data_IF_541846565966
#
_entry.id   IF_541846565966
#
_cell.length_a   1.000
_cell.length_b   1.000
_cell.length_c   1.000
_cell.angle_alpha   90.00
_cell.angle_beta   90.00
_cell.angle_gamma   90.00
#
_symmetry.space_group_name_H-M   'P 1'
#
loop_
_entity.id
_entity.type
_entity.pdbx_description
1 polymer ?
#
# COMPACT_ATOMS: atom_id res chain seq x y z
N UNK A 1 6.55 -24.29 -44.80
CA UNK A 1 6.00 -23.51 -44.26
C UNK A 1 6.34 -23.15 -43.05
N UNK A 2 7.38 -22.59 -42.23
CA UNK A 2 7.46 -22.73 -40.82
C UNK A 2 8.13 -21.86 -40.78
N UNK A 3 8.38 -20.59 -39.33
CA UNK A 3 8.48 -19.50 -39.22
C UNK A 3 8.29 -18.31 -39.63
N UNK A 4 6.65 -17.85 -39.36
CA UNK A 4 6.17 -16.57 -39.47
C UNK A 4 5.10 -16.36 -38.39
N UNK A 5 5.80 -16.36 -37.07
CA UNK A 5 4.40 -15.93 -36.12
C UNK A 5 5.00 -15.78 -34.66
N UNK A 6 6.23 -15.60 -34.39
CA UNK A 6 7.00 -14.76 -33.36
C UNK A 6 7.81 -13.64 -33.26
N UNK A 7 7.12 -12.91 -34.13
CA UNK A 7 7.82 -11.49 -34.42
C UNK A 7 6.78 -10.12 -34.16
N UNK A 8 5.81 -10.43 -34.01
CA UNK A 8 4.62 -9.66 -33.90
C UNK A 8 4.27 -8.98 -32.05
N UNK A 9 4.78 -10.48 -31.24
CA UNK A 9 4.59 -10.03 -30.00
C UNK A 9 5.65 -9.27 -28.74
N UNK A 10 6.69 -9.43 -29.33
CA UNK A 10 7.96 -8.54 -28.91
C UNK A 10 7.68 -7.00 -28.80
N UNK A 11 6.58 -6.62 -29.75
CA UNK A 11 6.62 -4.98 -30.02
C UNK A 11 5.37 -4.49 -28.92
N UNK A 12 4.67 -4.80 -27.68
CA UNK A 12 3.63 -4.05 -27.39
C UNK A 12 4.12 -3.93 -25.73
N UNK A 13 5.66 -3.36 -25.20
CA UNK A 13 5.54 -3.11 -24.38
C UNK A 13 6.73 -2.04 -23.96
N UNK A 14 7.21 -1.42 -25.07
CA UNK A 14 7.46 0.21 -25.06
C UNK A 14 6.55 1.34 -24.75
N UNK A 15 5.90 1.21 -24.16
CA UNK A 15 4.83 1.71 -23.25
C UNK A 15 6.18 3.16 -23.10
N UNK A 16 6.20 4.24 -24.02
CA UNK A 16 7.15 5.57 -24.17
C UNK A 16 6.17 5.98 -22.59
N UNK A 17 7.26 5.88 -21.54
CA UNK A 17 6.56 6.51 -20.58
C UNK A 17 8.07 8.10 -20.59
N UNK A 18 7.11 9.25 -21.26
CA UNK A 18 7.35 10.42 -21.56
C UNK A 18 8.29 10.62 -19.82
N UNK A 19 10.33 10.76 -20.04
CA UNK A 19 10.40 11.01 -19.05
C UNK A 19 10.00 12.74 -19.20
N UNK A 20 9.44 13.00 -17.67
CA UNK A 20 9.09 14.39 -17.18
C UNK A 20 10.17 14.73 -16.36
N UNK A 21 11.15 15.76 -16.79
CA UNK A 21 12.08 16.23 -15.76
C UNK A 21 12.00 16.38 -14.28
N UNK A 22 10.76 16.21 -13.59
CA UNK A 22 10.58 16.29 -12.57
C UNK A 22 9.43 15.29 -11.82
N UNK A 23 10.18 13.90 -12.16
CA UNK A 23 9.82 12.88 -11.70
C UNK A 23 10.95 12.09 -10.86
N UNK A 24 11.22 11.94 -9.65
CA UNK A 24 11.84 11.08 -8.72
C UNK A 24 11.38 9.90 -8.51
N UNK A 25 12.56 8.63 -8.58
CA UNK A 25 12.17 7.49 -8.63
C UNK A 25 13.18 6.56 -7.70
N UNK A 26 12.43 5.78 -6.23
CA UNK A 26 12.85 4.99 -5.39
C UNK A 26 12.94 3.78 -5.88
N UNK A 27 14.20 2.67 -5.97
CA UNK A 27 14.11 1.25 -5.73
C UNK A 27 13.71 0.99 -4.26
N UNK A 28 12.88 0.19 -3.75
CA UNK A 28 12.17 -0.75 -2.55
C UNK A 28 12.69 -2.10 -2.41
N UNK A 29 12.50 -3.02 -1.61
CA UNK A 29 12.60 -4.01 -0.96
C UNK A 29 10.76 -4.22 -0.06
N UNK A 30 10.10 -4.97 -0.14
CA UNK A 30 9.33 -5.33 0.57
C UNK A 30 9.04 -6.88 1.29
N UNK A 31 9.80 -7.67 2.30
CA UNK A 31 9.78 -8.59 3.28
C UNK A 31 8.72 -8.53 4.27
N UNK A 32 8.15 -10.20 4.78
CA UNK A 32 6.90 -9.89 5.08
C UNK A 32 7.02 -11.63 5.41
N UNK A 33 6.73 -12.24 6.51
CA UNK A 33 6.17 -13.04 7.56
C UNK A 33 5.35 -13.03 7.94
N UNK A 34 4.10 -14.25 7.87
CA UNK A 34 3.05 -14.19 8.79
C UNK A 34 2.67 -15.47 8.80
N UNK A 35 1.70 -15.85 10.06
CA UNK A 35 1.05 -16.69 10.44
C UNK A 35 -0.83 -16.79 10.13
N UNK A 36 -0.82 -17.64 9.83
CA UNK A 36 -2.29 -17.51 9.51
C UNK A 36 -3.43 -18.93 10.29
N UNK A 37 -4.15 -18.62 11.19
CA UNK A 37 -5.37 -19.59 11.68
C UNK A 37 -6.68 -19.65 11.26
N UNK A 38 -6.94 -20.23 10.81
CA UNK A 38 -8.27 -20.45 9.94
C UNK A 38 -9.46 -21.52 11.24
N UNK A 39 -10.54 -20.71 11.30
CA UNK A 39 -11.71 -21.39 12.53
C UNK A 39 -12.61 -21.35 11.46
N UNK A 40 -13.40 -22.23 12.66
CA UNK A 40 -14.99 -22.41 12.32
C UNK A 40 -15.21 -22.46 10.58
N UNK A 41 -14.88 -23.95 10.29
CA UNK A 41 -14.85 -24.08 8.91
C UNK A 41 -14.30 -23.05 7.52
N UNK A 42 -13.33 -22.03 8.06
CA UNK A 42 -12.69 -21.34 7.20
C UNK A 42 -13.81 -19.78 7.23
N UNK A 43 -14.43 -19.92 7.98
CA UNK A 43 -15.48 -18.60 8.14
C UNK A 43 -15.01 -17.42 8.87
N UNK A 44 -14.34 -17.70 9.79
CA UNK A 44 -13.34 -16.94 10.74
C UNK A 44 -11.53 -17.09 10.08
N UNK A 45 -11.18 -15.93 9.78
CA UNK A 45 -9.19 -16.18 9.82
C UNK A 45 -8.70 -15.42 11.11
N UNK A 46 -8.22 -15.55 11.32
CA UNK A 46 -6.96 -14.75 12.07
C UNK A 46 -5.53 -14.77 11.58
N UNK A 47 -4.70 -13.50 11.51
CA UNK A 47 -3.40 -13.50 11.04
C UNK A 47 -2.64 -12.36 12.08
N UNK A 48 -0.87 -12.74 12.11
CA UNK A 48 -0.29 -12.23 12.53
C UNK A 48 0.72 -12.14 11.57
N UNK A 49 1.46 -10.59 11.20
CA UNK A 49 2.36 -10.40 10.62
C UNK A 49 3.17 -9.73 10.95
N UNK A 50 4.70 -10.03 10.81
CA UNK A 50 5.98 -9.24 10.81
C UNK A 50 6.53 -8.86 8.92
N UNK A 51 6.67 -7.48 8.82
CA UNK A 51 6.88 -6.92 7.95
C UNK A 51 8.30 -5.85 7.65
N UNK A 52 8.94 -6.16 6.87
CA UNK A 52 10.14 -5.35 6.83
C UNK A 52 10.24 -4.49 4.96
N UNK A 53 9.99 -3.15 5.19
CA UNK A 53 9.92 -2.54 4.14
C UNK A 53 11.65 -1.50 4.23
N UNK A 54 12.43 -1.52 2.93
CA UNK A 54 13.38 -1.00 2.74
C UNK A 54 13.58 0.16 1.64
N UNK A 55 13.87 1.56 1.40
CA UNK A 55 14.03 2.42 0.60
C UNK A 55 15.44 2.64 0.44
N UNK A 56 15.79 3.63 -0.97
CA UNK A 56 17.08 4.75 -1.12
C UNK A 56 17.68 3.53 -2.00
N UNK A 57 17.54 2.38 -2.60
CA UNK A 57 17.32 1.76 -3.30
C UNK A 57 18.07 0.40 -2.45
N UNK A 58 16.93 0.02 -1.53
CA UNK A 58 16.87 -0.71 -0.71
C UNK A 58 17.94 -1.13 0.50
N UNK A 59 18.61 0.47 0.80
CA UNK A 59 19.73 0.30 1.59
C UNK A 59 19.62 0.67 2.83
N UNK A 60 18.19 1.79 3.22
CA UNK A 60 17.92 1.99 3.99
C UNK A 60 16.45 1.74 4.74
N UNK A 61 16.14 1.32 5.90
CA UNK A 61 14.85 0.87 6.29
C UNK A 61 14.32 1.73 6.19
N UNK A 62 12.99 1.71 5.43
CA UNK A 62 11.75 2.76 5.73
C UNK A 62 10.92 2.28 7.02
N UNK A 63 10.58 0.87 6.59
CA UNK A 63 9.23 0.64 7.88
C UNK A 63 9.93 -0.67 8.19
N UNK A 64 9.40 -0.79 9.89
CA UNK A 64 8.94 -2.29 10.31
C UNK A 64 8.23 -2.03 10.98
N UNK A 65 7.36 -3.55 10.48
CA UNK A 65 6.00 -3.37 11.26
C UNK A 65 5.19 -4.57 12.03
N UNK A 66 4.61 -4.57 12.39
CA UNK A 66 3.95 -5.63 13.25
C UNK A 66 2.23 -5.35 12.79
N UNK A 67 1.79 -6.85 12.00
CA UNK A 67 0.06 -6.59 12.02
C UNK A 67 -0.89 -7.82 12.44
N UNK A 68 -1.46 -7.52 13.30
CA UNK A 68 -2.88 -8.00 13.35
C UNK A 68 -3.67 -8.06 12.77
N UNK A 69 -4.69 -9.19 12.41
CA UNK A 69 -5.95 -9.06 11.44
C UNK A 69 -6.64 -10.00 11.77
N UNK A 70 -8.22 -9.91 11.35
CA UNK A 70 -9.55 -10.39 11.56
C UNK A 70 -10.47 -10.47 10.69
N UNK A 71 -10.25 -11.90 10.17
CA UNK A 71 -11.17 -11.63 8.84
C UNK A 71 -12.35 -12.62 8.70
N UNK A 72 -14.00 -12.59 8.57
CA UNK A 72 -15.18 -13.26 8.77
C UNK A 72 -15.88 -13.00 7.32
N UNK A 73 -15.75 -14.19 7.04
CA UNK A 73 -16.54 -14.48 5.47
C UNK A 73 -17.84 -14.91 6.22
N UNK A 74 -18.78 -13.47 6.13
CA UNK A 74 -20.66 -13.66 6.79
C UNK A 74 -21.50 -13.98 4.73
N UNK A 75 -20.97 -14.06 4.20
CA UNK A 75 -21.59 -15.02 2.90
C UNK A 75 -20.37 -15.62 2.24
N UNK A 76 -21.16 -16.39 0.71
CA UNK A 76 -20.12 -17.23 0.01
C UNK A 76 -18.91 -16.60 -0.50
N UNK A 77 -19.66 -15.30 -1.13
CA UNK A 77 -18.51 -14.36 -1.86
C UNK A 77 -18.12 -13.52 -0.87
N UNK A 78 -18.52 -12.78 0.46
CA UNK A 78 -18.50 -11.72 1.05
C UNK A 78 -17.44 -11.51 2.23
N UNK A 79 -16.61 -10.99 2.59
CA UNK A 79 -15.69 -11.03 4.08
C UNK A 79 -15.54 -9.83 4.48
N UNK A 80 -15.84 -9.25 5.48
CA UNK A 80 -15.06 -8.19 6.01
C UNK A 80 -13.83 -8.46 6.90
N UNK A 81 -13.41 -7.51 7.41
CA UNK A 81 -12.09 -7.48 7.75
C UNK A 81 -11.68 -6.52 8.88
N UNK A 82 -11.33 -6.26 9.86
CA UNK A 82 -10.27 -5.50 10.62
C UNK A 82 -8.65 -5.53 10.85
N UNK A 83 -8.01 -5.02 10.89
CA UNK A 83 -6.43 -5.06 10.96
C UNK A 83 -5.85 -3.95 12.49
N UNK A 84 -5.62 -4.13 12.65
CA UNK A 84 -4.17 -2.90 13.29
C UNK A 84 -2.68 -3.44 13.51
N UNK A 85 -2.51 -2.47 13.05
CA UNK A 85 -0.65 -2.43 13.01
C UNK A 85 0.14 -1.21 13.60
N UNK A 86 1.12 -1.76 14.08
CA UNK A 86 2.59 -0.78 14.91
C UNK A 86 3.51 -0.86 14.11
N UNK A 87 3.54 0.24 13.57
CA UNK A 87 4.63 0.51 13.00
C UNK A 87 6.21 1.75 13.57
N UNK A 88 7.09 1.06 12.75
CA UNK A 88 8.49 2.05 13.67
C UNK A 88 8.54 2.58 11.77
N UNK A 89 8.98 3.73 11.94
CA UNK A 89 9.20 4.43 10.08
C UNK A 89 10.05 4.97 10.91
N UNK A 90 11.17 5.26 9.80
CA UNK A 90 12.48 6.01 9.71
C UNK A 90 12.05 7.51 8.97
N UNK A 91 12.32 8.44 8.93
CA UNK A 91 12.18 9.47 8.77
C UNK A 91 13.26 9.83 8.29
N UNK A 92 14.40 9.93 8.35
CA UNK A 92 15.56 10.66 7.67
C UNK A 92 16.67 10.47 8.92
N UNK A 93 17.65 11.01 8.27
CA UNK A 93 19.17 11.36 9.22
C UNK A 93 18.76 12.13 10.48
N UNK A 94 17.80 12.67 10.80
CA UNK A 94 17.55 12.88 12.25
C UNK A 94 17.06 11.99 13.38
N UNK A 95 17.65 10.61 12.97
CA UNK A 95 17.63 9.47 14.06
C UNK A 95 16.25 9.16 14.64
N UNK A 96 15.06 9.89 14.57
CA UNK A 96 14.09 10.05 15.43
C UNK A 96 13.31 8.58 14.43
N UNK A 97 13.39 7.56 14.99
CA UNK A 97 12.40 6.42 14.60
C UNK A 97 10.92 6.61 15.59
N UNK A 98 10.09 7.27 14.14
CA UNK A 98 8.66 7.53 14.75
C UNK A 98 7.81 6.40 14.97
N UNK A 99 6.95 5.89 16.28
CA UNK A 99 6.01 5.12 16.50
C UNK A 99 5.10 5.29 16.04
N UNK A 100 4.44 4.95 14.75
CA UNK A 100 2.96 4.93 14.49
C UNK A 100 2.01 3.61 14.58
N UNK A 101 0.54 4.09 15.13
CA UNK A 101 -0.45 2.86 14.88
C UNK A 101 -0.76 3.08 13.54
N UNK A 102 -1.67 2.11 12.94
CA UNK A 102 -2.58 2.36 12.21
C UNK A 102 -3.78 1.01 12.66
N UNK A 103 -5.02 1.39 12.24
CA UNK A 103 -6.21 0.36 12.07
C UNK A 103 -7.18 0.42 10.99
N UNK A 104 -7.54 -0.58 10.15
CA UNK A 104 -7.96 -0.44 8.70
C UNK A 104 -9.35 -1.37 9.28
N UNK A 105 -10.20 -1.46 8.46
CA UNK A 105 -11.37 -2.15 8.37
C UNK A 105 -11.71 -2.32 6.47
N UNK A 106 -11.99 -3.28 6.33
CA UNK A 106 -12.02 -4.54 4.87
C UNK A 106 -13.50 -4.94 4.64
N UNK A 107 -14.18 -4.29 3.38
CA UNK A 107 -15.08 -5.11 2.74
C UNK A 107 -14.28 -5.86 1.37
N UNK A 108 -14.78 -6.69 1.20
CA UNK A 108 -14.34 -7.80 0.39
C UNK A 108 -15.05 -8.85 -0.39
N UNK A 109 -14.83 -8.31 -1.79
CA UNK A 109 -15.78 -9.59 -2.39
C UNK A 109 -15.13 -10.27 -3.36
N UNK A 110 -15.65 -11.76 -3.59
CA UNK A 110 -14.50 -12.68 -4.34
C UNK A 110 -15.46 -13.49 -5.39
N UNK A 111 -15.29 -13.37 -6.42
CA UNK A 111 -15.65 -14.54 -7.31
C UNK A 111 -14.43 -15.48 -8.75
N UNK A 112 -15.20 -16.15 -8.54
CA UNK A 112 -14.02 -17.36 -9.73
C UNK A 112 -14.90 -17.29 -10.92
N UNK A 113 -14.26 -16.93 -12.53
CA UNK A 113 -14.72 -17.52 -13.46
C UNK A 113 -13.67 -18.48 -13.62
N UNK A 114 -14.41 -19.84 -14.37
CA UNK A 114 -13.22 -21.11 -14.55
C UNK A 114 -12.23 -20.65 -14.44
N UNK A 115 -10.54 -20.45 -14.67
CA UNK A 115 -9.33 -20.55 -14.27
C UNK A 115 -9.08 -18.88 -12.95
N UNK A 116 -10.09 -18.13 -13.55
CA UNK A 116 -9.80 -16.73 -13.00
C UNK A 116 -10.20 -16.64 -11.41
N UNK A 117 -9.49 -16.06 -10.60
CA UNK A 117 -10.25 -15.73 -9.39
C UNK A 117 -10.20 -14.21 -9.16
N UNK A 118 -11.09 -13.50 -9.24
CA UNK A 118 -11.55 -12.31 -8.91
C UNK A 118 -11.91 -11.60 -8.06
N UNK A 119 -10.64 -11.04 -7.19
CA UNK A 119 -11.27 -9.74 -5.92
C UNK A 119 -11.30 -8.29 -5.75
N UNK A 120 -11.92 -7.82 -4.86
CA UNK A 120 -12.49 -6.52 -5.11
C UNK A 120 -12.66 -6.40 -3.58
N UNK A 121 -11.64 -4.87 -3.35
CA UNK A 121 -11.70 -4.47 -1.48
C UNK A 121 -11.55 -3.35 -1.82
N UNK A 122 -12.17 -2.85 -0.81
CA UNK A 122 -12.70 -1.30 -0.03
C UNK A 122 -12.04 -1.49 1.07
N UNK A 123 -11.51 -0.50 1.56
CA UNK A 123 -10.31 -0.42 2.52
C UNK A 123 -10.71 1.19 3.46
N UNK A 124 -10.98 1.11 4.12
CA UNK A 124 -10.95 2.83 4.96
C UNK A 124 -9.63 1.94 6.18
N UNK A 125 -9.02 3.30 6.35
CA UNK A 125 -7.78 3.36 7.33
C UNK A 125 -7.56 4.16 8.25
N UNK A 126 -6.78 4.17 9.55
CA UNK A 126 -6.42 5.43 9.56
C UNK A 126 -5.27 5.29 10.53
N UNK A 127 -4.01 6.37 10.26
CA UNK A 127 -2.77 6.29 10.72
C UNK A 127 -2.49 7.45 11.94
N UNK A 128 -2.16 6.95 12.56
CA UNK A 128 -1.98 8.10 13.83
C UNK A 128 -0.35 7.83 14.49
N UNK A 129 0.02 8.87 15.48
CA UNK A 129 1.33 8.76 15.88
C UNK A 129 0.76 8.14 17.07
N UNK A 130 2.01 6.96 17.50
CA UNK A 130 1.86 6.32 18.89
C UNK A 130 2.38 7.56 20.03
N UNK A 131 1.09 7.27 21.03
CA UNK A 131 2.01 8.26 22.15
C UNK A 131 1.55 9.54 22.38
N UNK A 132 1.05 10.07 21.67
CA UNK A 132 0.49 11.57 21.08
C UNK A 132 -1.03 11.58 20.89
N UNK A 133 -2.05 12.18 21.75
CA UNK A 133 -2.66 12.50 21.37
C UNK A 133 -3.58 13.51 20.80
N UNK A 134 -4.87 13.57 20.21
CA UNK A 134 -5.51 15.06 19.38
C UNK A 134 -4.38 16.04 20.13
N UNK A 135 -4.97 16.37 21.43
CA UNK A 135 -4.66 17.41 22.11
C UNK A 135 -3.11 17.56 22.10
N UNK A 136 -2.40 16.74 21.55
CA UNK A 136 -1.20 17.12 21.59
C UNK A 136 -0.37 17.11 20.06
N UNK A 137 -1.76 17.53 19.38
CA UNK A 137 -1.34 17.73 18.13
C UNK A 137 -1.18 16.98 17.05
N UNK A 138 -1.27 15.42 17.63
CA UNK A 138 -1.44 14.07 16.52
C UNK A 138 -3.07 13.97 15.82
N UNK A 139 -2.53 14.52 13.97
CA UNK A 139 -4.21 14.43 13.57
C UNK A 139 -3.94 13.30 12.24
N UNK A 140 -4.67 12.10 12.77
CA UNK A 140 -4.55 10.95 11.89
C UNK A 140 -4.60 11.15 10.44
N UNK A 141 -4.08 10.65 9.54
CA UNK A 141 -4.30 10.43 8.11
C UNK A 141 -5.07 9.47 7.97
N UNK A 142 -6.40 9.80 7.06
CA UNK A 142 -7.32 8.83 6.87
C UNK A 142 -6.74 8.44 5.42
N UNK A 143 -7.46 7.04 4.96
CA UNK A 143 -7.50 6.42 3.60
C UNK A 143 -8.36 5.55 3.26
N UNK A 144 -8.74 6.32 1.99
CA UNK A 144 -9.82 5.17 1.68
C UNK A 144 -9.16 4.18 0.07
N UNK A 145 -9.32 2.88 0.57
CA UNK A 145 -8.78 2.80 -0.95
C UNK A 145 -9.17 1.52 -1.68
N UNK A 146 -8.95 1.59 -3.00
CA UNK A 146 -9.82 0.38 -3.68
C UNK A 146 -8.96 -0.58 -4.72
N UNK A 147 -9.50 -1.94 -4.32
CA UNK A 147 -8.16 -2.83 -4.78
C UNK A 147 -8.88 -3.34 -6.04
N UNK A 148 -8.50 -3.90 -7.05
CA UNK A 148 -8.89 -5.16 -8.00
C UNK A 148 -7.98 -5.96 -7.97
N UNK A 149 -8.11 -7.00 -7.61
CA UNK A 149 -6.83 -8.58 -8.02
C UNK A 149 -7.76 -9.33 -8.80
N UNK A 150 -6.97 -10.02 -9.61
CA UNK A 150 -7.30 -10.97 -10.48
C UNK A 150 -5.72 -11.91 -10.21
N UNK A 151 -6.37 -13.02 -10.50
CA UNK A 151 -5.49 -14.46 -10.26
C UNK A 151 -6.02 -15.40 -11.63
N UNK A 152 -4.84 -15.92 -11.84
CA UNK A 152 -5.01 -16.99 -13.05
C UNK A 152 -4.48 -18.59 -12.72
N UNK A 153 -5.32 -19.02 -12.68
CA UNK A 153 -4.40 -20.50 -12.32
C UNK A 153 -4.11 -21.48 -13.60
N UNK A 154 -2.67 -21.10 -13.28
CA UNK A 154 -2.07 -22.16 -15.08
C UNK A 154 -2.02 -23.45 -14.82
N UNK A 155 -2.79 -24.02 -15.81
CA UNK A 155 -2.24 -25.70 -16.05
C UNK A 155 -1.29 -26.24 -15.99
N UNK A 156 -1.01 -27.35 -14.42
CA UNK A 156 -0.10 -27.81 -14.58
C UNK A 156 1.31 -27.43 -13.86
N UNK A 157 0.40 -25.96 -13.60
CA UNK A 157 2.15 -24.61 -12.70
C UNK A 157 1.50 -24.49 -11.34
N UNK A 158 2.69 -24.48 -11.03
CA UNK A 158 2.49 -24.15 -9.22
C UNK A 158 2.38 -23.11 -9.18
N UNK A 159 2.88 -22.03 -9.53
CA UNK A 159 3.23 -20.60 -9.82
C UNK A 159 1.79 -19.50 -10.00
N UNK A 160 1.25 -19.83 -9.58
CA UNK A 160 -0.15 -18.88 -9.94
C UNK A 160 0.34 -17.25 -10.38
N UNK A 161 0.45 -16.76 -11.84
CA UNK A 161 0.25 -15.26 -11.38
C UNK A 161 -0.98 -14.44 -11.00
N UNK A 162 -0.69 -13.11 -10.81
CA UNK A 162 -1.77 -12.51 -10.46
C UNK A 162 -1.36 -11.26 -10.71
N UNK A 163 -2.32 -10.02 -10.98
CA UNK A 163 -2.17 -8.73 -11.64
C UNK A 163 -3.44 -8.30 -10.25
N UNK A 164 -3.11 -6.85 -10.18
CA UNK A 164 -3.68 -5.92 -9.15
C UNK A 164 -2.94 -4.66 -9.31
N UNK A 165 -4.43 -4.01 -9.32
CA UNK A 165 -4.32 -2.36 -8.90
C UNK A 165 -5.24 -1.93 -8.38
N UNK A 166 -4.56 -0.80 -7.49
CA UNK A 166 -5.08 -0.25 -5.85
C UNK A 166 -4.86 1.72 -6.16
N UNK A 167 -6.41 2.01 -6.09
CA UNK A 167 -5.79 3.54 -5.77
C UNK A 167 -6.54 4.23 -4.54
N UNK A 168 -5.98 4.84 -3.79
CA UNK A 168 -5.73 5.27 -2.50
C UNK A 168 -5.92 7.13 -2.78
N UNK A 169 -7.47 7.07 -2.18
CA UNK A 169 -8.00 8.49 -1.40
C UNK A 169 -7.61 8.80 -0.03
N UNK A 170 -7.03 9.47 0.52
CA UNK A 170 -6.43 10.44 1.35
C UNK A 170 -7.50 11.77 1.90
N UNK A 171 -7.47 11.72 2.98
CA UNK A 171 -7.91 12.93 3.93
C UNK A 171 -7.80 13.30 5.51
N UNK A 172 -6.79 14.30 5.70
CA UNK A 172 -6.41 15.10 6.67
C UNK A 172 -6.77 15.80 7.03
N UNK A 173 -6.54 16.78 8.57
CA UNK A 173 -6.84 17.54 8.50
C UNK A 173 -5.00 18.48 8.55
N UNK A 174 -5.40 19.82 8.87
CA UNK A 174 -3.92 20.35 9.29
C UNK A 174 -4.27 21.53 9.69
N UNK A 175 -3.70 21.63 10.98
CA UNK A 175 -4.19 22.90 11.88
C UNK A 175 -2.71 23.74 11.28
N UNK A 176 -3.46 24.93 11.31
CA UNK A 176 -2.87 26.05 10.92
C UNK A 176 -2.97 26.95 12.04
N UNK A 177 -1.41 26.97 12.48
CA UNK A 177 -1.02 27.93 13.40
C UNK A 177 -0.61 29.36 12.76
N UNK A 178 -1.36 30.12 13.47
CA UNK A 178 -1.43 31.99 12.87
C UNK A 178 -1.40 32.47 14.11
N UNK A 179 0.64 32.63 13.57
CA UNK A 179 1.16 33.51 14.77
C UNK A 179 0.88 34.91 15.26
N UNK A 180 -0.45 35.45 14.66
CA UNK A 180 -1.07 36.01 15.48
C UNK A 180 -2.09 36.03 16.14
N UNK A 181 -1.88 36.07 17.59
CA UNK A 181 -2.74 35.63 18.98
C UNK A 181 -3.84 35.98 19.27
N UNK A 182 -4.97 36.60 17.99
CA UNK A 182 -5.92 37.35 17.59
C UNK A 182 -6.91 36.29 16.64
N UNK A 183 -6.40 35.60 16.18
CA UNK A 183 -7.28 34.74 14.88
C UNK A 183 -7.84 32.87 15.56
N UNK A 184 -8.81 33.04 15.59
CA UNK A 184 -8.77 31.49 16.40
C UNK A 184 -8.31 30.61 15.43
N UNK A 185 -7.83 29.34 16.03
CA UNK A 185 -7.12 27.96 15.29
C UNK A 185 -8.25 27.76 13.96
N UNK A 186 -7.65 27.38 12.54
CA UNK A 186 -8.30 27.13 12.08
C UNK A 186 -8.07 25.79 11.29
N UNK A 187 -8.81 24.48 11.62
CA UNK A 187 -8.99 23.03 11.25
C UNK A 187 -8.98 23.28 9.69
N UNK A 188 -8.08 23.11 8.31
CA UNK A 188 -8.32 22.92 7.26
C UNK A 188 -8.37 21.35 6.85
N UNK A 189 -9.42 20.50 6.38
CA UNK A 189 -9.04 19.30 5.45
C UNK A 189 -8.90 19.65 4.53
N UNK A 190 -8.39 18.88 4.25
CA UNK A 190 -7.51 18.61 3.07
C UNK A 190 -7.97 16.75 2.35
N UNK A 191 -8.67 16.76 1.10
CA UNK A 191 -8.71 15.22 0.43
C UNK A 191 -8.67 15.42 -0.53
N UNK A 192 -7.71 14.20 -1.44
CA UNK A 192 -7.84 13.58 -2.52
C UNK A 192 -6.91 12.40 -2.72
N UNK A 193 -7.24 12.82 -4.23
CA UNK A 193 -6.19 11.16 -4.98
C UNK A 193 -4.86 11.14 -4.74
N UNK A 194 -4.40 10.20 -3.73
CA UNK A 194 -2.75 10.33 -3.18
C UNK A 194 -1.76 9.58 -4.50
N UNK A 195 -2.71 8.07 -5.10
CA UNK A 195 -1.16 7.51 -5.38
C UNK A 195 -2.29 6.46 -6.14
N UNK A 196 -1.47 5.93 -7.25
CA UNK A 196 -1.96 4.64 -7.99
C UNK A 196 -0.97 3.51 -7.48
N UNK A 197 -1.45 2.22 -7.49
CA UNK A 197 -0.32 1.19 -6.94
C UNK A 197 -0.70 -0.29 -8.01
N UNK A 198 0.21 -0.78 -8.94
CA UNK A 198 0.08 -1.19 -9.87
C UNK A 198 0.94 -2.57 -9.45
N UNK A 199 0.37 -3.90 -9.36
CA UNK A 199 1.27 -4.97 -8.76
C UNK A 199 0.99 -6.30 -9.66
N UNK A 200 2.36 -6.86 -10.57
CA UNK A 200 2.31 -8.28 -10.53
C UNK A 200 2.94 -8.69 -10.32
N UNK A 201 2.45 -10.36 -9.97
CA UNK A 201 3.21 -11.37 -9.22
C UNK A 201 2.60 -12.80 -8.81
N UNK A 202 3.54 -13.89 -8.72
CA UNK A 202 3.08 -15.01 -8.50
C UNK A 202 2.93 -15.78 -7.15
N UNK A 203 2.41 -16.23 -6.55
CA UNK A 203 2.27 -17.33 -5.42
C UNK A 203 2.07 -18.48 -5.66
N UNK A 204 2.90 -19.38 -4.97
CA UNK A 204 2.72 -21.06 -4.47
C UNK A 204 2.66 -21.13 -3.30
N UNK A 205 1.61 -22.44 -3.06
CA UNK A 205 0.91 -22.91 -2.17
C UNK A 205 1.90 -24.34 -2.19
N UNK A 206 2.65 -23.90 -0.89
CA UNK A 206 3.59 -25.14 -0.12
C UNK A 206 2.86 -25.92 0.72
N UNK A 207 2.41 -26.94 -0.10
CA UNK A 207 1.45 -28.03 0.77
C UNK A 207 0.76 -27.87 1.70
N UNK A 208 0.68 -28.11 3.00
CA UNK A 208 -0.21 -27.60 4.20
C UNK A 208 0.78 -26.54 4.82
N UNK A 209 2.22 -26.24 4.90
CA UNK A 209 3.27 -25.25 5.62
C UNK A 209 2.54 -23.59 5.30
N UNK A 210 2.37 -23.21 4.17
CA UNK A 210 1.59 -22.41 3.79
C UNK A 210 1.53 -21.79 2.14
N UNK A 211 1.83 -20.33 1.99
CA UNK A 211 2.13 -20.00 0.99
C UNK A 211 2.99 -18.76 0.68
N UNK A 212 3.58 -18.69 -0.75
CA UNK A 212 5.30 -18.04 -1.07
C UNK A 212 4.31 -17.70 -1.71
N UNK A 213 5.06 -16.23 -2.03
CA UNK A 213 4.28 -14.72 -3.27
C UNK A 213 5.96 -14.14 -3.29
N UNK A 214 5.49 -14.01 -4.37
CA UNK A 214 6.70 -12.90 -4.95
C UNK A 214 5.97 -11.55 -5.88
N UNK A 215 6.02 -10.58 -5.82
CA UNK A 215 5.81 -9.44 -6.28
C UNK A 215 7.01 -8.38 -6.93
N UNK A 216 6.49 -7.72 -8.67
CA UNK A 216 6.65 -6.50 -8.40
C UNK A 216 5.80 -5.28 -8.25
N UNK A 217 6.18 -4.17 -8.11
CA UNK A 217 5.24 -3.22 -7.46
C UNK A 217 5.63 -1.74 -8.17
N UNK A 218 4.93 -1.25 -8.90
CA UNK A 218 5.00 0.06 -9.04
C UNK A 218 3.92 0.86 -8.50
N UNK A 219 4.22 1.91 -7.68
CA UNK A 219 3.43 2.90 -7.16
C UNK A 219 3.93 4.48 -8.21
N UNK A 220 2.53 4.78 -7.87
CA UNK A 220 3.13 6.69 -8.63
C UNK A 220 2.34 7.58 -7.56
N UNK A 221 2.75 8.59 -7.32
CA UNK A 221 2.21 9.45 -6.67
C UNK A 221 0.99 10.48 -7.36
N UNK A 222 0.07 10.76 -7.21
CA UNK A 222 -0.48 11.54 -7.68
C UNK A 222 -0.76 12.93 -7.63
N UNK A 223 -0.25 14.06 -8.13
CA UNK A 223 -0.02 15.67 -8.37
C UNK A 223 -1.15 16.26 -7.30
N UNK A 224 -2.30 15.30 -6.74
CA UNK A 224 -3.18 15.69 -6.38
C UNK A 224 -3.43 15.38 -4.57
N UNK A 225 -2.51 15.86 -3.56
CA UNK A 225 -2.36 15.75 -2.16
C UNK A 225 -1.65 14.46 -1.47
N UNK A 226 -0.78 15.36 0.17
CA UNK A 226 -1.57 16.83 -0.11
C UNK A 226 0.10 17.57 0.21
N UNK A 227 1.02 17.24 -0.97
CA UNK A 227 1.76 18.74 -1.22
C UNK A 227 1.79 20.06 -1.45
N UNK A 228 0.87 20.13 -1.98
CA UNK A 228 0.13 21.27 -2.23
C UNK A 228 0.25 22.65 -0.95
N UNK A 229 -0.09 22.38 -0.09
CA UNK A 229 -0.53 22.96 1.34
C UNK A 229 0.47 23.34 2.62
N UNK A 230 1.61 21.92 2.32
CA UNK A 230 2.57 22.22 3.51
C UNK A 230 4.06 23.07 2.36
N UNK A 231 3.99 22.98 1.78
CA UNK A 231 5.21 24.30 1.06
C UNK A 231 4.11 25.79 0.92
N UNK A 232 2.68 25.78 1.25
CA UNK A 232 2.22 27.33 1.41
C UNK A 232 2.28 27.98 3.11
N UNK A 233 2.68 26.82 3.55
CA UNK A 233 2.38 27.62 5.65
C UNK A 233 4.07 28.21 5.69
N UNK A 234 5.20 27.87 4.73
CA UNK A 234 6.40 28.24 5.54
C UNK A 234 6.97 29.65 4.13
N UNK A 235 6.60 30.95 4.63
CA UNK A 235 6.34 31.87 3.74
C UNK A 235 8.00 32.66 3.44
N UNK A 236 9.00 32.12 4.35
CA UNK A 236 10.32 33.00 4.98
C UNK A 236 10.76 33.06 4.58
N UNK A 237 11.39 31.82 4.02
CA UNK A 237 12.87 31.29 2.86
C UNK A 237 12.64 29.64 2.34
N UNK A 238 11.79 29.87 1.01
CA UNK A 238 13.09 29.01 -0.28
C UNK A 238 12.41 29.25 -1.59
N UNK A 239 13.16 28.92 -2.21
CA UNK A 239 12.65 29.19 -3.47
C UNK A 239 11.87 27.56 -3.99
N UNK A 240 10.33 27.48 -3.98
CA UNK A 240 9.80 26.19 -4.22
C UNK A 240 9.75 25.47 -5.36
N UNK A 241 10.94 24.76 -5.56
CA UNK A 241 11.03 23.96 -7.34
C UNK A 241 9.50 23.45 -7.51
N UNK A 242 9.92 22.65 -8.71
CA UNK A 242 8.62 22.24 -9.43
C UNK A 242 8.39 20.80 -8.48
N UNK A 243 6.76 20.39 -8.08
CA UNK A 243 6.81 19.42 -7.34
C UNK A 243 6.90 18.13 -7.74
N UNK A 244 8.04 17.44 -7.37
CA UNK A 244 8.44 16.06 -7.89
C UNK A 244 7.45 15.13 -7.59
N UNK A 245 7.00 14.42 -8.66
CA UNK A 245 6.03 13.35 -8.64
C UNK A 245 7.32 12.43 -8.31
N UNK A 246 7.02 11.50 -7.36
CA UNK A 246 7.74 10.00 -7.17
C UNK A 246 7.15 9.33 -7.44
N UNK A 247 7.79 8.10 -8.13
CA UNK A 247 7.56 6.67 -8.59
C UNK A 247 8.62 5.64 -7.27
N UNK A 248 7.90 4.70 -6.72
CA UNK A 248 8.67 3.85 -6.43
C UNK A 248 8.03 1.97 -7.26
N UNK A 249 9.64 1.57 -7.22
CA UNK A 249 9.56 0.24 -8.21
C UNK A 249 10.10 -0.72 -6.84
N UNK A 250 8.87 -1.60 -6.70
CA UNK A 250 8.78 -2.41 -5.32
C UNK A 250 9.21 -3.89 -5.42
N UNK A 251 10.21 -4.79 -5.25
CA UNK A 251 10.45 -6.22 -5.08
C UNK A 251 9.90 -6.71 -3.51
N UNK A 252 9.14 -7.15 -3.84
CA UNK A 252 8.70 -7.90 -2.29
C UNK A 252 9.06 -9.85 -2.74
N UNK A 253 8.75 -10.26 -1.72
CA UNK A 253 8.52 -11.71 -1.06
C UNK A 253 7.73 -11.49 0.42
N UNK A 254 6.85 -12.03 0.12
CA UNK A 254 5.96 -12.47 1.33
C UNK A 254 5.70 -14.23 1.67
N UNK A 255 5.83 -15.00 2.62
CA UNK A 255 5.39 -15.82 3.66
C UNK A 255 4.78 -15.90 4.30
N UNK A 256 3.05 -16.62 3.96
CA UNK A 256 2.49 -17.22 5.11
C UNK A 256 2.20 -18.41 5.03
N UNK A 257 2.87 -19.23 6.74
CA UNK A 257 2.48 -19.76 7.22
C UNK A 257 1.35 -20.64 7.49
N UNK A 258 0.60 -21.65 7.83
CA UNK A 258 -0.73 -21.93 7.78
C UNK A 258 -1.14 -22.98 8.77
N UNK A 259 -1.90 -22.43 10.03
CA UNK A 259 -1.85 -22.93 11.06
C UNK A 259 -3.64 -23.47 10.99
#
# INVERSE_FOLDING_TARGET
MKKLSYLIITNFLILSFSLNAQQTSDFETWNALGVQKKLFDNSLTLSLSEELRLKNNSTTMDQFFTEFGIKYKFLEHWTIGAGYRIIRENEGDDEHNSKKNRWNTDIVFKHKIDRFSFGYRLRYQSKSESGFSKGDGDIPIQKLRTRLKVNYNVKNWKWDPYLAAELFWTKQTINVDNYISSIDEEDIEIAGMQKIRLTVGTSKKIKKIGQLNFFYRFEHELNKYPYSYIEMSDWSTQSHGPIDIKNWHIIGINFNFKL
#
